data_IF_250543088018
#
_entry.id   IF_250543088018
#
_cell.length_a   1.000
_cell.length_b   1.000
_cell.length_c   1.000
_cell.angle_alpha   90.00
_cell.angle_beta   90.00
_cell.angle_gamma   90.00
#
_symmetry.space_group_name_H-M   'P 1'
#
loop_
_entity.id
_entity.type
_entity.pdbx_description
1 polymer ?
#
# COMPACT_ATOMS: atom_id res chain seq x y z
N UNK A 1 -12.37 18.04 13.91
CA UNK A 1 -12.80 16.79 13.04
C UNK A 1 -11.51 15.79 12.80
N UNK A 2 -11.77 14.74 13.45
CA UNK A 2 -10.99 13.86 12.71
C UNK A 2 -10.95 13.18 11.50
N UNK A 3 -9.98 14.00 10.83
CA UNK A 3 -10.07 13.74 9.38
C UNK A 3 -9.74 12.44 8.77
N UNK A 4 -9.12 11.14 9.61
CA UNK A 4 -9.34 9.70 9.00
C UNK A 4 -10.53 9.06 8.94
N UNK A 5 -11.38 9.82 9.94
CA UNK A 5 -12.97 9.27 9.17
C UNK A 5 -13.22 9.39 8.19
N UNK A 6 -12.87 10.00 7.34
CA UNK A 6 -13.58 10.17 5.46
C UNK A 6 -12.68 9.58 4.82
N UNK A 7 -11.43 9.03 5.08
CA UNK A 7 -10.70 8.48 4.32
C UNK A 7 -11.00 7.31 3.10
N UNK A 8 -12.34 6.73 4.29
CA UNK A 8 -13.33 5.91 4.02
C UNK A 8 -14.54 5.43 3.47
N UNK A 9 -14.85 6.96 3.93
CA UNK A 9 -16.17 7.17 3.48
C UNK A 9 -16.67 7.83 1.73
N UNK A 10 -15.77 8.56 1.13
CA UNK A 10 -15.93 9.05 0.44
C UNK A 10 -16.46 10.22 -0.52
N UNK A 11 -15.81 10.94 1.37
CA UNK A 11 -16.11 12.33 1.62
C UNK A 11 -14.38 13.23 1.37
N UNK A 12 -14.50 14.47 0.78
CA UNK A 12 -13.14 15.29 0.65
C UNK A 12 -12.79 15.23 2.51
N UNK A 13 -11.35 15.11 2.40
CA UNK A 13 -10.32 14.92 3.52
C UNK A 13 -9.42 15.55 3.08
N UNK A 14 -8.25 15.92 3.73
CA UNK A 14 -7.53 17.15 3.89
C UNK A 14 -6.24 15.97 4.51
N UNK A 15 -5.40 15.47 2.93
CA UNK A 15 -4.24 14.92 3.26
C UNK A 15 -2.81 15.46 3.76
N UNK A 16 -2.79 16.70 4.27
CA UNK A 16 -1.84 17.33 4.93
C UNK A 16 -2.12 17.43 6.60
N UNK A 17 -3.22 16.88 6.71
CA UNK A 17 -3.87 17.18 8.25
C UNK A 17 -2.81 16.28 8.89
N UNK A 18 -2.36 17.24 10.17
CA UNK A 18 -0.80 16.95 10.84
C UNK A 18 -1.49 15.43 11.31
N UNK A 19 -2.76 15.47 12.21
CA UNK A 19 -3.10 13.84 13.03
C UNK A 19 -3.32 13.18 11.75
N UNK A 20 -3.17 12.93 10.26
CA UNK A 20 -2.80 11.31 9.21
C UNK A 20 -1.26 11.35 9.28
N UNK A 21 -0.81 13.22 8.78
CA UNK A 21 0.20 12.54 8.50
C UNK A 21 1.18 12.37 9.34
N UNK A 22 1.51 12.43 10.95
CA UNK A 22 1.80 11.96 12.05
C UNK A 22 1.40 10.37 12.01
N UNK A 23 0.45 9.59 11.87
CA UNK A 23 0.60 8.08 11.13
C UNK A 23 1.26 7.92 10.15
N UNK A 24 0.60 8.85 8.80
CA UNK A 24 1.17 8.22 7.29
C UNK A 24 2.70 8.08 7.74
N UNK A 25 3.43 8.62 8.15
CA UNK A 25 4.83 8.56 8.07
C UNK A 25 5.53 7.15 8.76
N UNK A 26 4.98 6.80 9.71
CA UNK A 26 5.08 5.37 10.45
C UNK A 26 4.83 4.06 9.24
N UNK A 27 4.00 4.35 9.12
CA UNK A 27 3.71 2.77 7.26
C UNK A 27 4.66 3.55 6.42
N UNK A 28 5.14 4.88 5.62
CA UNK A 28 6.07 4.98 4.71
C UNK A 28 7.43 4.60 5.36
N UNK A 29 7.65 4.51 7.01
CA UNK A 29 9.09 3.89 7.16
C UNK A 29 9.31 2.50 7.01
N UNK A 30 8.44 1.94 7.45
CA UNK A 30 8.32 0.54 7.15
C UNK A 30 8.19 0.36 5.90
N UNK A 31 7.93 0.82 4.71
CA UNK A 31 7.62 0.43 3.25
C UNK A 31 9.09 0.95 2.64
N UNK A 32 9.27 2.44 3.33
CA UNK A 32 11.04 2.61 2.86
C UNK A 32 11.79 1.32 3.29
N UNK A 33 12.06 0.83 4.89
CA UNK A 33 12.73 -0.36 4.85
C UNK A 33 12.69 -1.96 3.92
N UNK A 34 11.36 -2.13 3.52
CA UNK A 34 11.33 -2.97 3.04
C UNK A 34 11.74 -2.79 1.43
N UNK A 35 11.78 -1.59 0.73
CA UNK A 35 12.23 -1.64 -0.24
C UNK A 35 13.73 -1.13 -0.22
N UNK A 36 14.01 -1.09 0.84
CA UNK A 36 15.90 -1.44 1.36
C UNK A 36 16.29 -2.91 1.32
N UNK A 37 15.64 -3.86 1.34
CA UNK A 37 15.54 -5.47 1.45
C UNK A 37 16.71 -5.82 -0.02
N UNK A 38 17.40 -6.61 0.61
CA UNK A 38 18.26 -7.36 -0.41
C UNK A 38 17.37 -8.56 -1.09
N UNK A 39 17.51 -8.94 -2.39
CA UNK A 39 17.08 -9.93 -3.21
C UNK A 39 16.91 -10.97 -2.15
N UNK A 40 18.38 -11.28 -1.63
CA UNK A 40 18.81 -12.71 -1.06
C UNK A 40 17.26 -12.86 0.49
N UNK A 41 17.21 -11.78 0.73
CA UNK A 41 16.19 -11.65 1.84
C UNK A 41 14.64 -11.82 2.12
N UNK A 42 14.48 -13.29 0.94
CA UNK A 42 13.02 -13.45 0.86
C UNK A 42 12.10 -13.46 2.63
N UNK A 43 12.60 -14.21 3.06
CA UNK A 43 12.04 -14.38 4.45
C UNK A 43 11.53 -13.36 4.92
N UNK A 44 12.53 -12.40 5.13
CA UNK A 44 12.67 -10.91 5.65
C UNK A 44 11.25 -10.08 5.04
N UNK A 45 11.60 -9.89 3.38
CA UNK A 45 10.45 -9.55 2.85
C UNK A 45 9.01 -10.38 3.29
N UNK A 46 8.81 -11.27 3.19
CA UNK A 46 7.58 -11.54 3.59
C UNK A 46 7.15 -11.50 4.42
N UNK A 47 7.86 -11.41 6.29
CA UNK A 47 7.66 -11.18 7.38
C UNK A 47 7.04 -9.55 6.72
N UNK A 48 7.88 -8.94 6.27
CA UNK A 48 7.59 -7.49 6.48
C UNK A 48 6.33 -7.16 5.67
N UNK A 49 6.17 -7.72 4.34
CA UNK A 49 4.77 -7.53 3.80
C UNK A 49 3.97 -7.85 4.54
N UNK A 50 3.90 -8.90 5.79
CA UNK A 50 2.66 -9.54 6.69
C UNK A 50 2.46 -7.99 7.82
N UNK A 51 3.65 -7.65 8.11
CA UNK A 51 3.14 -6.27 9.32
C UNK A 51 2.47 -5.18 8.51
N UNK A 52 3.04 -4.94 7.37
CA UNK A 52 2.97 -3.38 6.22
C UNK A 52 1.03 -3.58 5.72
N UNK A 53 0.89 -4.85 5.38
CA UNK A 53 -0.68 -4.81 5.20
C UNK A 53 -1.41 -5.00 5.70
N UNK A 54 -2.47 -4.47 5.19
CA UNK A 54 -4.03 -4.75 6.05
C UNK A 54 -4.41 -6.09 6.20
N UNK A 55 -3.95 -6.97 4.84
CA UNK A 55 -4.09 -8.69 4.65
C UNK A 55 -3.67 -8.96 3.79
N UNK A 56 -2.86 -9.93 3.68
CA UNK A 56 -1.67 -10.43 2.57
C UNK A 56 -1.60 -11.98 2.84
N UNK A 57 -2.16 -12.81 2.14
CA UNK A 57 -2.30 -14.03 1.83
C UNK A 57 -1.27 -14.80 1.97
N UNK A 58 -0.93 -16.32 1.49
CA UNK A 58 0.03 -17.33 1.64
C UNK A 58 0.87 -17.20 0.10
N UNK A 59 1.86 -17.12 0.15
CA UNK A 59 2.66 -16.81 -0.97
C UNK A 59 2.65 -15.94 -2.30
N UNK A 60 2.44 -14.78 -1.11
CA UNK A 60 2.57 -13.46 -1.79
C UNK A 60 4.41 -13.13 -2.19
N UNK A 61 4.26 -12.05 -2.94
CA UNK A 61 5.58 -11.86 -3.74
C UNK A 61 5.63 -10.60 -4.65
N UNK A 62 6.23 -9.37 -3.87
CA UNK A 62 6.42 -8.01 -4.60
C UNK A 62 8.04 -7.85 -4.52
N UNK A 63 8.61 -7.68 -5.92
CA UNK A 63 9.75 -7.20 -6.44
C UNK A 63 9.72 -5.29 -5.69
N UNK A 64 10.65 -5.26 -4.92
CA UNK A 64 10.89 -3.41 -4.60
C UNK A 64 11.39 -3.13 -6.05
N UNK A 65 11.22 -1.79 -5.79
CA UNK A 65 10.35 -1.06 -5.47
C UNK A 65 8.71 -1.25 -5.34
N UNK A 66 8.40 -1.52 -4.18
CA UNK A 66 6.98 -1.23 -3.91
C UNK A 66 6.43 0.43 -3.45
N UNK A 67 5.56 1.07 -3.91
CA UNK A 67 4.90 2.04 -3.54
C UNK A 67 3.55 2.27 -2.78
N UNK A 68 3.63 3.31 -2.07
CA UNK A 68 1.90 3.43 -1.23
C UNK A 68 2.16 4.80 -1.10
N UNK A 69 0.73 5.04 -0.64
CA UNK A 69 1.03 6.26 0.32
C UNK A 69 0.43 6.17 1.65
N UNK A 70 0.17 4.63 2.13
CA UNK A 70 -0.24 4.07 3.49
C UNK A 70 0.71 3.13 3.94
N UNK A 71 1.61 2.99 3.56
CA UNK A 71 2.70 1.61 2.93
C UNK A 71 1.89 0.38 3.07
N UNK A 72 0.80 -0.09 2.25
CA UNK A 72 0.33 -1.13 2.28
C UNK A 72 -1.26 -1.36 3.18
N UNK A 73 -0.98 -0.31 4.28
CA UNK A 73 -2.13 -0.29 5.42
C UNK A 73 -3.19 -0.59 5.18
N UNK A 74 -3.87 -0.31 3.53
CA UNK A 74 -5.22 -0.19 3.49
C UNK A 74 -5.34 -1.62 2.25
N UNK A 75 -4.18 -2.37 1.95
CA UNK A 75 -4.23 -3.02 0.80
C UNK A 75 -4.60 -4.88 1.37
N UNK A 76 -5.04 -5.13 0.52
CA UNK A 76 -5.36 -6.39 1.32
C UNK A 76 -5.64 -7.60 0.22
N UNK A 77 -4.31 -8.49 -0.13
CA UNK A 77 -3.97 -9.20 -0.86
C UNK A 77 -5.01 -10.88 -0.32
N UNK A 78 -5.34 -11.37 -1.37
CA UNK A 78 -5.27 -12.85 -1.60
C UNK A 78 -3.94 -13.94 -1.53
N UNK A 79 -4.31 -15.20 -1.16
CA UNK A 79 -3.44 -16.02 -1.73
C UNK A 79 -2.37 -16.19 -3.03
N UNK A 80 -1.18 -16.42 -3.60
CA UNK A 80 -0.83 -16.32 -4.44
C UNK A 80 -0.32 -15.42 -5.19
N UNK A 81 -0.56 -13.90 -4.93
CA UNK A 81 -0.11 -12.36 -5.52
C UNK A 81 0.83 -12.62 -5.89
N UNK A 82 1.44 -12.12 -7.29
CA UNK A 82 2.50 -11.71 -7.45
C UNK A 82 2.86 -10.12 -7.86
N UNK A 83 3.59 -9.55 -7.82
CA UNK A 83 3.58 -8.30 -8.47
C UNK A 83 5.37 -7.86 -8.69
N UNK A 84 5.35 -7.89 -10.05
CA UNK A 84 6.47 -7.42 -10.62
C UNK A 84 6.70 -5.64 -10.16
N UNK A 85 8.29 -5.15 -10.72
CA UNK A 85 8.65 -4.09 -10.24
C UNK A 85 7.83 -2.61 -10.48
N UNK A 86 7.99 -1.94 -9.49
CA UNK A 86 7.08 -0.53 -9.68
C UNK A 86 6.06 -0.67 -9.41
N UNK A 87 5.33 -1.99 -8.49
CA UNK A 87 3.80 -1.51 -8.27
C UNK A 87 3.64 -0.23 -7.43
N UNK A 88 2.90 0.53 -7.82
CA UNK A 88 2.59 1.43 -7.26
C UNK A 88 0.40 1.49 -6.20
N UNK A 89 0.31 1.63 -5.35
CA UNK A 89 -0.55 1.35 -4.86
C UNK A 89 -1.34 2.95 -4.02
N UNK A 90 -1.89 3.51 -3.83
CA UNK A 90 -2.32 4.54 -4.24
C UNK A 90 -3.73 4.62 -3.17
N UNK A 91 -3.04 4.01 -1.67
CA UNK A 91 -3.81 3.65 -1.10
C UNK A 91 -4.68 4.24 0.07
N UNK A 92 -5.03 5.58 -0.21
CA UNK A 92 -5.92 6.25 1.00
C UNK A 92 -7.08 5.56 1.18
N UNK A 93 -7.45 4.36 0.28
CA UNK A 93 -8.78 3.73 1.13
C UNK A 93 -8.48 2.16 0.51
N UNK A 94 -9.70 1.73 0.86
CA UNK A 94 -9.32 0.11 0.50
C UNK A 94 -8.83 -0.26 -0.72
N UNK A 95 -8.11 -1.10 -0.92
CA UNK A 95 -7.43 -2.08 -2.75
C UNK A 95 -7.54 -3.58 -2.31
N UNK A 96 -8.69 -4.12 -2.50
CA UNK A 96 -8.71 -5.85 -2.35
C UNK A 96 -8.33 -6.38 -4.02
N UNK A 97 -7.33 -7.33 -4.04
CA UNK A 97 -6.45 -8.39 -5.21
C UNK A 97 -6.89 -9.63 -4.62
N UNK A 98 -7.76 -9.85 -4.90
CA UNK A 98 -8.09 -11.70 -5.12
C UNK A 98 -6.94 -12.64 -5.41
N UNK A 99 -6.80 -13.91 -4.95
CA UNK A 99 -5.80 -14.80 -5.25
C UNK A 99 -5.49 -15.04 -6.73
N UNK A 100 -4.32 -15.94 -6.70
CA UNK A 100 -3.19 -15.89 -8.08
C UNK A 100 -3.14 -14.62 -9.29
N UNK A 101 -3.49 -13.47 -8.68
CA UNK A 101 -3.39 -12.03 -8.87
C UNK A 101 -1.65 -11.93 -9.77
N UNK A 102 -1.91 -11.84 -10.81
CA UNK A 102 -0.21 -11.08 -11.18
C UNK A 102 -0.42 -10.13 -11.94
N UNK A 103 0.23 -9.59 -11.16
CA UNK A 103 0.50 -7.80 -11.92
C UNK A 103 2.05 -7.52 -12.87
N UNK A 104 1.92 -6.88 -14.42
CA UNK A 104 3.10 -6.54 -14.82
C UNK A 104 3.73 -5.41 -14.20
N UNK A 105 5.31 -5.15 -14.35
CA UNK A 105 5.98 -4.10 -13.96
C UNK A 105 5.22 -2.89 -14.08
N UNK A 106 5.21 -2.11 -13.38
CA UNK A 106 4.75 -0.61 -13.86
C UNK A 106 2.76 -0.37 -13.25
N UNK A 107 2.12 -1.13 -12.69
CA UNK A 107 1.16 -1.05 -12.46
C UNK A 107 0.57 -0.34 -11.50
N UNK A 108 -0.40 0.85 -11.75
CA UNK A 108 -0.48 1.75 -10.73
C UNK A 108 -2.10 1.75 -10.44
N UNK A 109 -2.42 1.21 -8.98
CA UNK A 109 -3.83 1.03 -8.61
C UNK A 109 -4.07 1.99 -7.40
N UNK A 110 -5.07 3.01 -8.12
CA UNK A 110 -4.92 4.42 -7.13
C UNK A 110 -6.41 4.64 -6.99
N UNK A 111 -6.69 4.62 -5.48
CA UNK A 111 -8.16 4.84 -4.60
C UNK A 111 -8.29 6.18 -4.79
N UNK A 112 -7.31 7.21 -4.94
CA UNK A 112 -7.73 8.70 -4.10
C UNK A 112 -7.80 9.52 -5.90
N UNK A 113 -8.42 10.54 -6.00
CA UNK A 113 -8.88 11.69 -6.95
C UNK A 113 -8.65 12.99 -6.36
N UNK A 114 -8.49 14.35 -7.73
CA UNK A 114 -8.68 15.49 -6.65
C UNK A 114 -10.30 15.87 -7.76
N UNK A 115 -11.06 16.49 -6.92
CA UNK A 115 -11.88 17.46 -7.77
C UNK A 115 -11.39 18.20 -8.81
N UNK A 116 -11.94 17.94 -9.92
CA UNK A 116 -12.04 19.02 -11.30
C UNK A 116 -12.11 19.98 -10.66
N UNK A 117 -10.96 21.11 -11.10
CA UNK A 117 -11.18 22.84 -10.65
C UNK A 117 -11.92 23.00 -11.75
N UNK A 118 -13.19 23.87 -11.20
CA UNK A 118 -14.05 24.64 -11.65
C UNK A 118 -13.96 25.90 -12.52
#
# INVERSE_FOLDING_TARGET
MNHKDNLHNGKLYFPNDESIMEVQLQYLDKLYEFNQTRPSQLELRATMLKEMFAEIGKDCYIEPPFHSNWGGHHVHFGDSVYANFNLTCVDDTHIWVGSNTMFGPNVVLATAGHPLMG
#
